data_IF_766430419349
#
_entry.id   IF_766430419349
#
_cell.length_a   1.000
_cell.length_b   1.000
_cell.length_c   1.000
_cell.angle_alpha   90.00
_cell.angle_beta   90.00
_cell.angle_gamma   90.00
#
_symmetry.space_group_name_H-M   'P 1'
#
loop_
_entity.id
_entity.type
_entity.pdbx_description
1 polymer ?
#
# COMPACT_ATOMS: atom_id res chain seq x y z
N UNK A 1 -22.81 -11.55 5.76
CA UNK A 1 -23.94 -11.93 5.37
C UNK A 1 -23.95 -13.40 4.39
N UNK A 2 -22.75 -13.47 3.65
CA UNK A 2 -22.78 -15.42 2.71
C UNK A 2 -23.03 -16.18 3.50
N UNK A 3 -22.30 -16.50 5.10
CA UNK A 3 -22.15 -17.50 6.04
C UNK A 3 -23.74 -17.15 6.95
N UNK A 4 -24.76 -16.89 7.34
CA UNK A 4 -26.28 -16.50 7.57
C UNK A 4 -27.09 -17.04 6.04
N UNK A 5 -26.65 -16.74 5.06
CA UNK A 5 -27.73 -17.63 3.83
C UNK A 5 -27.29 -19.04 3.93
N UNK A 6 -25.70 -18.81 4.05
CA UNK A 6 -25.64 -20.63 3.73
C UNK A 6 -26.22 -21.50 5.11
N UNK A 7 -26.36 -21.16 6.10
CA UNK A 7 -26.79 -21.58 7.31
C UNK A 7 -27.66 -21.59 7.31
N UNK A 8 -28.51 -20.97 6.84
CA UNK A 8 -30.61 -21.19 6.21
C UNK A 8 -30.70 -22.34 5.01
N UNK A 9 -29.72 -22.36 4.14
CA UNK A 9 -30.33 -22.87 3.21
C UNK A 9 -29.60 -24.40 3.94
N UNK A 10 -28.71 -24.65 4.27
CA UNK A 10 -28.24 -25.77 4.92
C UNK A 10 -29.24 -26.26 5.78
N UNK A 11 -29.75 -25.47 6.45
CA UNK A 11 -31.23 -25.44 7.20
C UNK A 11 -32.47 -26.25 6.76
N UNK A 12 -32.93 -26.04 5.68
CA UNK A 12 -33.74 -26.10 4.55
C UNK A 12 -33.63 -27.31 3.84
N UNK A 13 -31.87 -27.73 3.08
CA UNK A 13 -31.76 -28.93 2.84
C UNK A 13 -32.13 -30.27 3.59
N UNK A 14 -31.33 -29.87 5.31
CA UNK A 14 -31.34 -31.15 5.93
C UNK A 14 -33.05 -31.15 6.53
N UNK A 15 -34.12 -30.72 6.59
CA UNK A 15 -35.47 -30.53 6.45
C UNK A 15 -36.20 -31.65 5.94
N UNK A 16 -35.86 -30.84 4.49
CA UNK A 16 -36.00 -31.79 3.06
C UNK A 16 -35.82 -33.26 3.03
N UNK A 17 -34.75 -33.82 3.72
CA UNK A 17 -33.93 -34.68 4.14
C UNK A 17 -34.25 -35.57 5.14
N UNK A 18 -34.57 -34.72 6.34
CA UNK A 18 -35.59 -35.18 7.21
C UNK A 18 -36.79 -36.30 6.72
N UNK A 19 -37.86 -35.10 6.22
CA UNK A 19 -38.75 -35.57 5.73
C UNK A 19 -38.85 -36.51 4.33
N UNK A 20 -37.85 -36.68 3.87
CA UNK A 20 -37.59 -37.95 2.94
C UNK A 20 -37.52 -39.25 3.62
N UNK A 21 -37.47 -39.44 5.30
CA UNK A 21 -37.25 -40.36 5.99
C UNK A 21 -36.15 -41.42 5.48
N UNK A 22 -34.65 -40.72 5.15
CA UNK A 22 -33.71 -41.15 4.47
C UNK A 22 -32.71 -41.80 5.70
N UNK A 23 -32.71 -43.44 6.06
CA UNK A 23 -31.68 -44.05 6.63
C UNK A 23 -31.27 -44.43 5.47
N UNK A 24 -29.76 -44.00 5.44
CA UNK A 24 -28.79 -44.43 4.69
C UNK A 24 -28.48 -45.44 3.76
N UNK A 25 -28.98 -46.26 3.84
CA UNK A 25 -29.37 -47.84 3.50
C UNK A 25 -28.66 -47.93 1.95
N UNK A 26 -27.78 -47.57 1.60
CA UNK A 26 -27.25 -47.64 -0.30
C UNK A 26 -27.39 -49.28 -0.62
N UNK A 27 -28.54 -49.42 -1.47
CA UNK A 27 -29.05 -50.38 -2.35
C UNK A 27 -28.91 -49.51 -3.74
N UNK A 28 -28.14 -50.11 -5.09
CA UNK A 28 -27.87 -49.31 -6.14
C UNK A 28 -29.50 -49.25 -6.87
N UNK A 29 -29.26 -48.32 -7.64
CA UNK A 29 -30.56 -47.86 -8.54
C UNK A 29 -31.51 -46.79 -7.81
N UNK A 30 -31.34 -45.46 -8.59
CA UNK A 30 -31.89 -44.20 -7.60
C UNK A 30 -31.70 -43.72 -6.12
N UNK A 31 -30.66 -43.03 -5.80
CA UNK A 31 -30.31 -43.21 -4.25
C UNK A 31 -31.66 -41.77 -4.14
N UNK A 32 -32.53 -42.15 -3.20
CA UNK A 32 -33.36 -41.66 -2.53
C UNK A 32 -34.29 -42.32 -1.34
N UNK A 33 -34.19 -42.09 -0.27
CA UNK A 33 -35.20 -42.87 0.65
C UNK A 33 -36.76 -42.63 0.10
N UNK A 34 -37.31 -43.64 0.86
CA UNK A 34 -38.94 -43.37 0.54
C UNK A 34 -39.18 -42.34 1.24
N UNK A 35 -39.50 -41.23 0.52
CA UNK A 35 -40.26 -40.11 0.62
C UNK A 35 -42.15 -40.41 0.74
N UNK A 36 -42.55 -40.58 2.11
CA UNK A 36 -43.74 -41.01 2.46
C UNK A 36 -44.83 -39.79 1.66
N UNK A 37 -45.08 -40.08 0.16
CA UNK A 37 -46.32 -39.27 -0.70
C UNK A 37 -47.30 -39.40 -0.65
N UNK A 38 -48.27 -38.70 -1.24
CA UNK A 38 -49.74 -39.43 -1.68
C UNK A 38 -49.40 -39.37 -3.58
N UNK A 39 -48.69 -38.84 -3.69
CA UNK A 39 -48.77 -39.53 -5.53
C UNK A 39 -47.40 -39.10 -5.83
N UNK A 40 -46.95 -40.18 -7.02
CA UNK A 40 -45.38 -39.34 -7.83
C UNK A 40 -45.32 -38.21 -8.27
N UNK A 41 -46.45 -37.18 -8.25
CA UNK A 41 -46.36 -35.74 -8.69
C UNK A 41 -45.66 -35.09 -7.36
N UNK A 42 -45.46 -35.49 -6.20
CA UNK A 42 -44.90 -35.27 -5.18
C UNK A 42 -43.60 -35.17 -4.72
N UNK A 43 -43.49 -36.70 -4.80
CA UNK A 43 -42.19 -37.19 -4.79
C UNK A 43 -41.30 -36.56 -6.30
N UNK A 44 -41.85 -36.01 -7.39
CA UNK A 44 -40.58 -35.85 -7.89
C UNK A 44 -40.71 -34.12 -7.62
N UNK A 45 -41.77 -33.21 -7.29
CA UNK A 45 -41.56 -32.33 -6.91
C UNK A 45 -40.64 -31.77 -5.38
N UNK A 46 -40.96 -32.95 -4.71
CA UNK A 46 -39.46 -33.16 -3.61
C UNK A 46 -37.97 -32.91 -4.01
N UNK A 47 -37.88 -33.85 -5.06
CA UNK A 47 -36.65 -34.15 -5.19
C UNK A 47 -36.09 -32.92 -6.44
N UNK A 48 -36.77 -32.24 -6.79
CA UNK A 48 -36.29 -31.14 -7.94
C UNK A 48 -36.18 -30.19 -6.61
N UNK A 49 -36.83 -29.88 -5.96
CA UNK A 49 -36.52 -28.79 -4.58
C UNK A 49 -35.12 -29.12 -4.31
N UNK A 50 -35.30 -30.44 -3.17
CA UNK A 50 -33.79 -31.03 -2.87
C UNK A 50 -32.92 -30.40 -3.84
N UNK A 51 -32.62 -30.97 -5.46
CA UNK A 51 -31.19 -30.64 -6.05
C UNK A 51 -31.62 -29.35 -6.41
N UNK A 52 -32.08 -28.04 -6.61
CA UNK A 52 -32.42 -27.09 -6.76
C UNK A 52 -31.52 -26.17 -5.49
N UNK A 53 -31.98 -26.65 -4.08
CA UNK A 53 -31.48 -26.25 -3.12
C UNK A 53 -30.23 -27.10 -2.53
N UNK A 54 -29.77 -27.98 -3.09
CA UNK A 54 -28.19 -28.88 -3.27
C UNK A 54 -27.13 -27.78 -3.91
N UNK A 55 -27.74 -27.16 -5.09
CA UNK A 55 -27.22 -26.18 -5.93
C UNK A 55 -27.12 -24.86 -5.43
N UNK A 56 -27.97 -24.46 -4.65
CA UNK A 56 -27.87 -23.27 -4.14
C UNK A 56 -26.95 -22.99 -2.70
N UNK A 57 -26.52 -24.20 -2.17
CA UNK A 57 -26.16 -24.62 -0.67
C UNK A 57 -24.19 -24.45 -1.42
N UNK A 58 -24.17 -25.29 -2.85
CA UNK A 58 -22.56 -25.46 -3.23
C UNK A 58 -22.07 -23.80 -3.70
N UNK A 59 -23.15 -23.00 -4.52
CA UNK A 59 -23.03 -21.53 -4.67
C UNK A 59 -22.39 -20.74 -3.91
N UNK A 60 -23.28 -21.00 -2.61
CA UNK A 60 -23.67 -20.33 -1.41
C UNK A 60 -21.83 -20.62 -0.50
N UNK A 61 -21.68 -21.93 -0.55
CA UNK A 61 -20.40 -22.34 0.01
C UNK A 61 -19.32 -22.08 -0.62
N UNK A 62 -18.68 -21.71 -2.28
CA UNK A 62 -18.17 -21.01 -3.13
C UNK A 62 -18.16 -19.60 -2.81
N UNK A 63 -19.24 -19.09 -2.71
CA UNK A 63 -19.40 -17.65 -2.43
C UNK A 63 -18.74 -17.51 -0.59
N UNK A 64 -19.41 -17.86 0.38
CA UNK A 64 -18.05 -18.18 1.51
C UNK A 64 -17.07 -18.41 1.75
N UNK A 65 -16.28 -18.92 0.46
CA UNK A 65 -14.90 -19.56 0.44
C UNK A 65 -14.53 -17.72 0.35
N UNK A 66 -14.54 -17.69 -1.24
CA UNK A 66 -14.53 -16.18 -1.82
C UNK A 66 -14.29 -14.94 -1.14
N UNK A 67 -15.62 -14.86 -0.13
CA UNK A 67 -15.20 -13.75 0.97
C UNK A 67 -14.35 -13.75 2.04
N UNK A 68 -13.82 -15.34 2.39
CA UNK A 68 -12.88 -15.01 3.11
C UNK A 68 -11.56 -15.44 2.65
N UNK A 69 -11.37 -15.44 1.74
CA UNK A 69 -9.78 -15.47 0.92
C UNK A 69 -9.99 -14.03 0.29
N UNK A 70 -10.83 -13.19 0.20
CA UNK A 70 -11.28 -11.55 0.12
C UNK A 70 -10.52 -11.18 1.54
N UNK A 71 -11.25 -11.41 2.70
CA UNK A 71 -10.58 -10.76 3.85
C UNK A 71 -9.56 -10.91 4.14
N UNK A 72 -9.10 -12.63 4.14
CA UNK A 72 -7.46 -12.87 3.97
C UNK A 72 -6.43 -12.20 3.20
N UNK A 73 -7.17 -11.83 2.16
CA UNK A 73 -5.91 -10.83 1.09
C UNK A 73 -6.00 -9.63 1.69
N UNK A 74 -7.04 -8.97 1.94
CA UNK A 74 -7.17 -7.48 2.87
C UNK A 74 -6.59 -7.33 4.06
N UNK A 75 -6.65 -8.51 4.24
CA UNK A 75 -5.98 -8.29 6.25
C UNK A 75 -4.50 -8.62 5.62
N UNK A 76 -3.30 -9.66 4.93
CA UNK A 76 -2.39 -9.42 4.57
C UNK A 76 -1.97 -8.23 3.70
N UNK A 77 -2.95 -7.11 2.93
CA UNK A 77 -1.71 -5.89 2.66
C UNK A 77 -2.27 -4.96 3.26
N UNK A 78 -3.42 -5.50 4.31
CA UNK A 78 -3.37 -4.04 5.57
C UNK A 78 -2.38 -4.48 6.42
N UNK A 79 -1.71 -4.97 6.56
CA UNK A 79 -0.44 -5.21 7.46
C UNK A 79 0.90 -5.40 6.78
N UNK A 80 0.97 -4.93 5.18
CA UNK A 80 1.98 -4.57 4.83
C UNK A 80 2.40 -3.16 4.75
N UNK A 81 3.45 -2.95 5.71
CA UNK A 81 3.69 -1.60 6.22
C UNK A 81 3.97 -0.94 5.04
N UNK A 82 4.04 -0.97 3.99
CA UNK A 82 4.44 -0.71 2.84
C UNK A 82 3.10 0.00 2.61
N UNK A 83 2.32 -0.38 2.49
CA UNK A 83 0.85 -0.44 1.81
C UNK A 83 0.15 0.59 3.46
N UNK A 84 0.19 0.40 4.22
CA UNK A 84 -0.11 1.64 4.75
C UNK A 84 0.52 2.82 4.78
N UNK A 85 2.04 2.88 4.86
CA UNK A 85 2.53 4.07 4.14
C UNK A 85 2.21 4.98 2.97
N UNK A 86 2.15 4.13 1.97
CA UNK A 86 1.61 4.54 1.03
C UNK A 86 0.15 5.20 0.49
N UNK A 87 -0.92 4.13 1.35
CA UNK A 87 -2.29 5.34 2.12
C UNK A 87 -2.20 6.54 3.08
N UNK A 88 -0.72 6.55 3.52
CA UNK A 88 -0.31 8.14 3.96
C UNK A 88 -0.13 9.16 3.32
N UNK A 89 0.46 8.67 2.43
CA UNK A 89 1.27 9.55 1.61
C UNK A 89 0.10 9.70 -0.05
N UNK A 90 -1.07 9.10 -0.17
CA UNK A 90 -1.52 9.46 -0.57
C UNK A 90 -2.91 10.93 -0.66
N UNK A 91 -2.03 11.39 -1.77
CA UNK A 91 -2.57 12.59 -1.86
C UNK A 91 -1.63 13.65 -1.84
N UNK A 92 -0.49 13.57 -1.66
CA UNK A 92 0.71 14.76 -1.71
C UNK A 92 1.45 14.50 -2.48
N UNK A 93 1.22 15.51 -3.19
CA UNK A 93 2.00 15.82 -4.78
C UNK A 93 3.76 15.58 -4.71
N UNK A 94 4.06 16.03 -3.66
CA UNK A 94 5.61 16.33 -3.49
C UNK A 94 5.75 14.21 -3.48
N UNK A 95 5.73 13.45 -3.40
CA UNK A 95 5.86 11.97 -3.24
C UNK A 95 5.33 11.22 -4.72
N UNK A 96 4.67 11.97 -5.56
CA UNK A 96 4.55 11.14 -6.72
C UNK A 96 5.52 11.35 -7.85
N UNK A 97 5.62 12.34 -7.92
CA UNK A 97 6.63 13.14 -8.44
C UNK A 97 8.05 13.25 -8.00
N UNK A 98 8.59 12.62 -7.21
CA UNK A 98 10.24 12.11 -6.50
C UNK A 98 11.18 12.16 -8.36
N UNK A 99 11.35 13.40 -8.18
CA UNK A 99 12.74 13.87 -8.78
C UNK A 99 13.93 13.35 -8.00
N UNK A 100 15.10 13.28 -7.91
CA UNK A 100 15.84 12.85 -6.99
C UNK A 100 16.64 13.89 -6.15
N UNK A 101 15.39 14.02 -5.06
CA UNK A 101 16.09 15.25 -4.57
C UNK A 101 16.06 14.67 -2.90
N UNK A 102 15.23 16.15 -1.99
CA UNK A 102 15.14 15.78 -0.62
C UNK A 102 13.82 14.93 -0.37
N UNK A 103 12.44 14.72 -1.57
CA UNK A 103 11.41 13.66 -1.46
C UNK A 103 11.75 12.12 -1.32
N UNK A 104 12.62 12.17 -2.62
CA UNK A 104 12.91 10.66 -2.66
C UNK A 104 13.85 10.08 -1.22
N UNK A 105 14.69 11.16 -0.65
CA UNK A 105 15.20 10.07 0.56
C UNK A 105 14.07 10.18 1.66
N UNK A 106 12.97 10.99 1.75
CA UNK A 106 12.12 11.02 2.38
C UNK A 106 11.04 9.62 2.09
N UNK A 107 10.85 8.89 1.08
CA UNK A 107 10.31 7.85 0.63
C UNK A 107 10.78 6.40 0.97
N UNK A 108 12.05 6.82 0.71
CA UNK A 108 13.08 5.60 1.28
C UNK A 108 13.13 5.77 2.46
N UNK A 109 13.54 6.48 3.51
CA UNK A 109 13.72 6.10 4.39
C UNK A 109 12.16 6.16 5.09
N UNK A 110 10.85 6.01 4.85
CA UNK A 110 9.76 6.11 5.67
C UNK A 110 9.30 4.92 5.13
N UNK A 111 9.83 4.41 3.75
CA UNK A 111 9.03 2.71 3.21
C UNK A 111 9.26 2.06 4.37
N UNK A 112 7.79 1.38 4.70
CA UNK A 112 7.77 0.08 5.65
C UNK A 112 7.47 0.81 7.33
N UNK A 113 7.72 1.76 7.91
CA UNK A 113 7.38 2.31 9.14
C UNK A 113 5.37 1.70 9.36
N UNK A 114 5.48 1.74 10.71
CA UNK A 114 4.07 1.23 11.11
C UNK A 114 3.12 1.60 11.66
N UNK A 115 3.68 3.30 12.34
CA UNK A 115 3.27 3.81 13.40
C UNK A 115 3.20 5.09 12.92
N UNK A 116 2.20 6.18 12.77
CA UNK A 116 2.43 7.57 13.05
C UNK A 116 3.29 8.29 13.52
N UNK A 117 3.91 7.75 14.49
CA UNK A 117 4.76 8.27 15.47
C UNK A 117 6.03 7.93 15.17
N UNK A 118 6.26 6.61 14.65
CA UNK A 118 7.86 6.68 13.39
C UNK A 118 7.88 7.34 11.92
N UNK A 119 6.72 7.67 11.95
CA UNK A 119 6.68 8.21 10.60
C UNK A 119 7.25 9.76 10.84
N UNK A 120 6.46 10.23 11.53
CA UNK A 120 6.34 11.65 11.70
C UNK A 120 8.16 11.75 12.63
N UNK A 121 8.79 11.11 13.19
CA UNK A 121 9.92 10.76 13.70
C UNK A 121 11.24 10.98 13.19
N UNK A 122 10.67 10.17 12.10
CA UNK A 122 11.81 9.66 11.20
C UNK A 122 11.32 11.03 9.58
N UNK A 123 10.29 11.51 9.43
CA UNK A 123 10.23 13.13 8.69
C UNK A 123 10.96 14.30 9.35
N UNK A 124 10.77 14.62 10.56
CA UNK A 124 11.25 15.41 11.20
C UNK A 124 12.94 14.83 11.62
N UNK A 125 13.55 14.36 11.45
CA UNK A 125 14.69 14.06 11.02
C UNK A 125 15.59 14.24 9.92
N UNK A 126 14.79 13.55 8.61
CA UNK A 126 14.96 13.69 7.50
C UNK A 126 15.01 14.90 6.91
N UNK A 127 13.61 16.20 7.08
CA UNK A 127 13.36 17.10 6.84
C UNK A 127 14.72 18.35 7.89
N UNK A 128 15.03 17.53 8.87
CA UNK A 128 16.47 18.54 9.55
C UNK A 128 17.73 18.20 9.11
N UNK A 129 17.98 16.92 8.41
CA UNK A 129 19.51 16.71 8.06
C UNK A 129 19.45 17.60 6.65
N UNK A 130 18.34 17.79 5.67
CA UNK A 130 18.36 18.19 4.61
C UNK A 130 18.65 19.68 4.94
N UNK A 131 17.89 20.46 5.68
CA UNK A 131 18.02 21.87 6.18
C UNK A 131 19.58 22.66 6.77
N UNK A 132 20.17 20.99 7.44
CA UNK A 132 20.93 21.38 7.65
C UNK A 132 22.23 21.14 6.58
N UNK A 133 21.88 20.40 5.56
CA UNK A 133 23.15 20.12 4.71
C UNK A 133 22.63 21.73 3.41
N UNK A 134 21.98 22.29 3.13
CA UNK A 134 21.54 23.58 3.11
C UNK A 134 22.02 24.40 3.40
N UNK A 135 21.89 24.59 4.86
CA UNK A 135 22.84 25.63 5.32
C UNK A 135 24.53 26.01 5.09
N UNK A 136 24.87 24.49 5.43
CA UNK A 136 26.40 23.94 5.35
C UNK A 136 26.81 24.69 3.81
N UNK A 137 26.09 24.17 3.03
CA UNK A 137 26.08 24.16 1.39
C UNK A 137 26.30 26.23 1.00
N UNK A 138 25.28 26.69 1.67
CA UNK A 138 24.85 27.95 1.49
C UNK A 138 26.16 28.80 2.13
N UNK A 139 26.77 28.04 3.56
CA UNK A 139 27.99 28.93 4.07
C UNK A 139 29.31 28.92 3.01
N UNK A 140 29.58 27.74 2.91
CA UNK A 140 30.50 27.37 2.24
C UNK A 140 30.14 28.03 0.67
N UNK A 141 29.28 28.56 -0.10
CA UNK A 141 29.74 29.30 -1.12
C UNK A 141 29.63 30.65 -0.71
N UNK A 142 29.23 31.17 0.12
CA UNK A 142 29.73 32.49 0.83
C UNK A 142 31.35 32.39 1.26
N UNK A 143 31.63 31.59 1.78
CA UNK A 143 32.88 31.61 2.53
C UNK A 143 34.59 31.74 0.99
N UNK A 144 33.63 30.93 -0.42
CA UNK A 144 34.38 30.45 -1.47
C UNK A 144 34.17 32.21 -2.10
N UNK A 145 33.18 32.46 -1.96
CA UNK A 145 32.81 34.37 -2.62
C UNK A 145 33.78 35.13 -2.31
N UNK A 146 34.05 35.45 -1.15
CA UNK A 146 34.59 36.30 -0.38
C UNK A 146 36.31 35.87 -0.13
N UNK A 147 36.71 34.71 -0.33
CA UNK A 147 38.07 34.74 -0.62
C UNK A 147 38.39 35.12 -2.13
N UNK A 148 37.66 34.58 -2.83
CA UNK A 148 37.99 35.11 -4.14
C UNK A 148 37.86 36.63 -4.34
N UNK A 149 36.60 36.77 -3.98
CA UNK A 149 36.87 38.61 -3.58
C UNK A 149 38.03 39.23 -3.07
N UNK A 150 38.74 38.49 -2.31
CA UNK A 150 39.71 38.79 -1.51
C UNK A 150 40.90 38.75 -2.79
N UNK A 151 40.65 37.53 -2.80
CA UNK A 151 42.45 37.00 -3.96
C UNK A 151 42.21 38.52 -5.61
N UNK A 152 40.82 38.62 -5.97
CA UNK A 152 41.29 39.92 -6.68
C UNK A 152 40.80 41.26 -6.34
N UNK A 153 40.86 41.60 -5.51
CA UNK A 153 41.83 43.04 -4.39
C UNK A 153 43.20 42.62 -4.35
N UNK A 154 43.57 41.69 -4.14
CA UNK A 154 45.03 41.34 -4.08
C UNK A 154 45.94 41.57 -5.15
N UNK A 155 45.08 40.95 -6.69
CA UNK A 155 45.47 41.54 -7.89
C UNK A 155 45.28 42.06 -8.58
N UNK A 156 44.53 43.07 -7.95
CA UNK A 156 44.31 44.33 -8.47
C UNK A 156 45.86 45.51 -7.62
N UNK A 157 45.76 45.47 -6.29
CA UNK A 157 47.08 46.00 -6.01
C UNK A 157 48.35 45.70 -6.58
N UNK A 158 48.49 44.62 -6.91
CA UNK A 158 49.75 44.22 -7.22
C UNK A 158 49.89 45.03 -8.82
N UNK A 159 49.00 44.36 -9.61
CA UNK A 159 48.70 45.43 -10.70
C UNK A 159 48.98 46.92 -10.91
N UNK A 160 48.67 47.25 -9.68
CA UNK A 160 48.71 49.01 -10.02
C UNK A 160 49.97 49.16 -9.44
N UNK A 161 50.59 48.60 -8.62
CA UNK A 161 51.74 48.91 -8.15
C UNK A 161 53.10 48.54 -9.38
N UNK A 162 53.06 47.46 -10.32
CA UNK A 162 53.44 47.60 -11.17
C UNK A 162 53.25 48.31 -12.72
N UNK A 163 51.97 48.79 -12.76
CA UNK A 163 51.40 50.12 -13.40
C UNK A 163 51.96 51.40 -12.86
N UNK A 164 51.94 51.62 -11.73
CA UNK A 164 52.47 52.73 -11.46
C UNK A 164 54.44 53.05 -11.45
N UNK A 165 54.86 51.75 -11.43
CA UNK A 165 56.11 51.68 -11.48
C UNK A 165 56.80 51.39 -12.94
N UNK A 166 55.79 51.10 -13.76
CA UNK A 166 56.39 51.77 -15.37
C UNK A 166 56.01 52.89 -15.83
N UNK A 167 55.05 54.21 -15.02
CA UNK A 167 54.72 55.71 -15.30
C UNK A 167 55.85 56.20 -14.08
N UNK A 168 56.48 55.68 -13.32
CA UNK A 168 57.25 56.46 -12.23
C UNK A 168 58.51 57.08 -13.86
N UNK A 169 58.90 57.87 -14.56
CA UNK A 169 59.94 58.36 -14.82
C UNK A 169 61.26 58.36 -13.92
N UNK A 170 62.17 57.89 -14.04
CA UNK A 170 63.35 58.05 -13.53
C UNK A 170 63.49 60.15 -13.98
N UNK A 171 63.06 60.58 -12.69
CA UNK A 171 63.66 62.18 -12.85
C UNK A 171 64.63 61.75 -12.34
N UNK A 172 66.03 61.59 -13.43
CA UNK A 172 67.04 62.53 -13.67
C UNK A 172 68.21 62.66 -12.56
N UNK A 173 69.26 62.12 -12.65
CA UNK A 173 70.96 62.70 -12.83
C UNK A 173 71.56 62.47 -13.32
#
# INVERSE_FOLDING_TARGET
MAQARLEQLEGRLKELYAKGGETNDYVGGFGGGHLKAGSFEEVQAHEEERRRLALEVKEAREAVRLERQGIKSQAASSGDASNWTAKLLDGDTRFDVADNGADHLLVQATHGLKTASEFRATKERVESEVAQAEELAAQERAERSEAAAAERRVRKKRQRKEQASKLSFDDED
#
